data_IF_433113472950
#
_entry.id   IF_433113472950
#
_cell.length_a   1.000
_cell.length_b   1.000
_cell.length_c   1.000
_cell.angle_alpha   90.00
_cell.angle_beta   90.00
_cell.angle_gamma   90.00
#
_symmetry.space_group_name_H-M   'P 1'
#
loop_
_entity.id
_entity.type
_entity.pdbx_description
1 polymer ?
#
# COMPACT_ATOMS: atom_id res chain seq x y z
N UNK A 1 -24.59 0.39 -5.21
CA UNK A 1 -23.96 0.45 -4.01
C UNK A 1 -22.86 0.54 -3.78
N UNK A 2 -22.44 1.57 -2.53
CA UNK A 2 -21.81 2.90 -2.59
C UNK A 2 -19.49 2.68 -3.16
N UNK A 3 -19.67 3.29 -3.70
CA UNK A 3 -17.98 3.60 -3.42
C UNK A 3 -17.10 2.39 -2.41
N UNK A 4 -17.53 2.78 -1.32
CA UNK A 4 -16.77 2.78 -0.06
C UNK A 4 -16.89 0.94 -0.36
N UNK A 5 -18.03 0.80 -0.08
CA UNK A 5 -18.43 -0.87 0.05
C UNK A 5 -17.91 -1.83 -1.18
N UNK A 6 -17.38 -1.15 -2.44
CA UNK A 6 -16.66 -1.75 -3.31
C UNK A 6 -14.69 -1.47 -3.30
N UNK A 7 -14.49 -0.89 -2.42
CA UNK A 7 -13.33 -0.59 -1.82
C UNK A 7 -12.80 -1.39 -0.99
N UNK A 8 -13.81 -1.23 0.27
CA UNK A 8 -13.55 -1.98 0.97
C UNK A 8 -13.84 -3.99 0.34
N UNK A 9 -14.55 -4.07 -0.25
CA UNK A 9 -14.49 -5.78 -0.94
C UNK A 9 -13.37 -6.19 -1.56
N UNK A 10 -12.97 -5.07 -2.54
CA UNK A 10 -11.94 -5.50 -3.00
C UNK A 10 -10.30 -5.97 -2.34
N UNK A 11 -10.42 -4.79 -1.02
CA UNK A 11 -8.93 -5.30 -0.24
C UNK A 11 -9.19 -6.54 0.48
N UNK A 12 -10.16 -6.94 0.58
CA UNK A 12 -10.76 -8.26 1.61
C UNK A 12 -10.59 -9.30 0.83
N UNK A 13 -11.02 -9.04 0.00
CA UNK A 13 -10.83 -9.85 -1.10
C UNK A 13 -9.24 -10.61 -1.92
N UNK A 14 -7.92 -9.97 -1.35
CA UNK A 14 -6.74 -10.16 -1.77
C UNK A 14 -6.23 -11.52 -0.68
N UNK A 15 -5.75 -12.26 -1.51
CA UNK A 15 -5.18 -13.25 -0.88
C UNK A 15 -3.84 -13.24 -0.27
N UNK A 16 -3.67 -13.31 1.18
CA UNK A 16 -2.53 -12.86 1.86
C UNK A 16 -2.35 -12.94 3.04
N UNK A 17 -1.95 -14.37 3.25
CA UNK A 17 -1.75 -15.07 4.62
C UNK A 17 -0.27 -14.51 5.41
N UNK A 18 0.11 -14.92 6.39
CA UNK A 18 1.08 -13.66 7.16
C UNK A 18 2.28 -14.93 6.13
N UNK A 19 3.24 -14.33 5.77
CA UNK A 19 4.62 -14.39 5.20
C UNK A 19 4.39 -14.68 3.58
N UNK A 20 3.01 -14.33 3.41
CA UNK A 20 2.95 -14.50 1.48
C UNK A 20 1.90 -13.09 1.23
N UNK A 21 2.16 -12.09 1.75
CA UNK A 21 1.61 -10.78 1.54
C UNK A 21 1.95 -9.91 -0.06
N UNK A 22 2.41 -10.71 -0.73
CA UNK A 22 2.80 -10.60 -1.98
C UNK A 22 1.23 -9.55 -3.02
N UNK A 23 0.45 -10.13 -2.98
CA UNK A 23 -0.85 -9.37 -3.84
C UNK A 23 -1.29 -8.41 -2.67
N UNK A 24 -1.04 -8.07 -1.49
CA UNK A 24 -1.57 -6.88 -0.66
C UNK A 24 -0.17 -5.89 -0.98
N UNK A 25 0.77 -6.42 -1.20
CA UNK A 25 2.21 -5.72 -1.31
C UNK A 25 1.51 -5.28 -2.44
N UNK A 26 1.26 -5.64 -3.51
CA UNK A 26 1.78 -5.34 -4.99
C UNK A 26 0.14 -4.56 -5.42
N UNK A 27 -0.74 -4.46 -4.42
CA UNK A 27 -2.05 -3.08 -4.76
C UNK A 27 -1.48 -1.99 -3.96
N UNK A 28 -1.12 -2.13 -2.83
CA UNK A 28 -0.25 -0.89 -2.05
C UNK A 28 0.77 -0.23 -2.97
N UNK A 29 1.73 -1.35 -3.69
CA UNK A 29 2.39 -0.36 -4.33
C UNK A 29 1.90 0.92 -5.81
N UNK A 30 0.74 0.13 -5.96
CA UNK A 30 0.17 0.82 -7.30
C UNK A 30 -0.69 2.22 -6.56
N UNK A 31 -1.19 1.89 -5.69
CA UNK A 31 -2.05 2.98 -5.02
C UNK A 31 -0.85 3.86 -4.11
N UNK A 32 0.07 3.86 -3.80
CA UNK A 32 0.66 4.70 -2.96
C UNK A 32 1.79 5.52 -4.11
N UNK A 33 2.26 4.84 -4.95
CA UNK A 33 3.11 5.60 -5.88
C UNK A 33 2.73 6.82 -6.27
N UNK A 34 1.51 6.90 -6.75
CA UNK A 34 1.16 8.39 -7.57
C UNK A 34 1.33 9.58 -5.92
N UNK A 35 1.42 9.41 -5.03
CA UNK A 35 0.96 9.98 -4.01
C UNK A 35 2.15 10.03 -2.64
N UNK A 36 3.55 9.36 -2.80
CA UNK A 36 4.37 9.51 -2.09
C UNK A 36 5.70 9.78 -3.02
N UNK A 37 6.86 10.21 -2.47
CA UNK A 37 8.29 10.57 -3.46
C UNK A 37 9.03 9.72 -3.72
N UNK A 38 8.88 8.52 -2.70
CA UNK A 38 9.46 7.39 -2.62
C UNK A 38 8.65 5.90 -2.43
N UNK A 39 9.04 4.64 -2.82
CA UNK A 39 8.78 3.35 -2.34
C UNK A 39 9.61 2.60 -1.98
N UNK A 40 9.59 1.93 -1.04
CA UNK A 40 10.46 2.00 -0.20
C UNK A 40 10.10 0.04 0.65
N UNK A 41 10.66 -0.56 0.66
CA UNK A 41 10.44 -2.24 1.15
C UNK A 41 11.51 -2.66 2.44
N UNK A 42 10.84 -3.27 3.41
CA UNK A 42 11.57 -3.58 4.05
C UNK A 42 12.26 -5.18 4.17
N UNK A 43 13.02 -6.24 4.58
CA UNK A 43 13.54 -6.78 4.18
C UNK A 43 12.93 -8.38 4.87
N UNK A 44 11.46 -7.69 5.03
CA UNK A 44 10.48 -8.89 5.36
C UNK A 44 9.11 -9.25 4.24
N UNK A 45 9.37 -7.74 3.40
CA UNK A 45 8.67 -7.54 2.74
C UNK A 45 7.32 -6.24 2.75
N UNK A 46 7.70 -5.78 3.90
CA UNK A 46 6.77 -4.68 4.35
C UNK A 46 6.82 -3.54 3.32
N UNK A 47 5.99 -2.79 3.15
CA UNK A 47 6.05 -1.59 1.73
C UNK A 47 5.21 -0.18 2.87
N UNK A 48 6.16 0.90 2.40
CA UNK A 48 6.15 2.04 2.66
C UNK A 48 6.19 2.81 1.68
N UNK A 49 5.71 4.28 1.78
CA UNK A 49 5.69 5.32 0.74
C UNK A 49 5.98 6.46 1.92
N UNK A 50 7.13 7.16 1.23
CA UNK A 50 7.94 7.85 1.90
C UNK A 50 7.88 9.45 1.20
N UNK A 51 6.95 10.63 1.81
CA UNK A 51 6.75 11.67 1.49
C UNK A 51 7.44 12.95 2.13
N UNK A 52 7.82 13.44 1.34
CA UNK A 52 9.61 14.36 2.15
C UNK A 52 8.66 15.83 2.97
N UNK A 53 9.05 16.06 3.61
CA UNK A 53 8.32 17.32 4.16
C UNK A 53 9.34 18.71 3.45
N UNK A 54 9.01 19.52 3.01
CA UNK A 54 9.45 20.46 2.95
C UNK A 54 9.12 21.52 4.08
N UNK A 55 8.81 21.12 5.06
CA UNK A 55 8.98 22.12 6.65
C UNK A 55 10.37 22.18 7.03
N UNK A 56 11.48 23.54 6.82
CA UNK A 56 12.60 23.80 7.73
C UNK A 56 12.20 23.79 9.02
N UNK A 57 12.76 23.15 10.22
CA UNK A 57 12.79 23.52 11.46
C UNK A 57 13.38 24.72 11.70
#
# INVERSE_FOLDING_TARGET
>A
MTTLFSKIKEVTELAAVSGHEAPVRAYLREKLTPHVDEVVTDGLGGIFGIKHSEAVD
#
